data_IF_392444600381
#
_entry.id   IF_392444600381
#
_cell.length_a   1.000
_cell.length_b   1.000
_cell.length_c   1.000
_cell.angle_alpha   90.00
_cell.angle_beta   90.00
_cell.angle_gamma   90.00
#
_symmetry.space_group_name_H-M   'P 1'
#
loop_
_entity.id
_entity.type
_entity.pdbx_description
1 polymer ?
#
# COMPACT_ATOMS: atom_id res chain seq x y z
N UNK A 1 5.88 46.59 28.95
CA UNK A 1 6.35 44.88 29.05
C UNK A 1 6.44 44.76 27.23
N UNK A 2 7.05 44.25 26.80
CA UNK A 2 7.31 44.30 25.34
C UNK A 2 6.37 42.95 24.60
N UNK A 3 5.42 43.43 23.88
CA UNK A 3 4.84 42.39 23.12
C UNK A 3 5.79 41.91 22.32
N UNK A 4 6.60 40.81 22.31
CA UNK A 4 7.11 40.17 20.89
C UNK A 4 6.65 39.00 20.34
N UNK A 5 5.85 39.17 19.05
CA UNK A 5 5.29 38.52 18.57
C UNK A 5 6.93 37.80 17.74
N UNK A 6 7.02 36.35 18.26
CA UNK A 6 8.20 35.83 17.30
C UNK A 6 7.86 35.38 16.13
N UNK A 7 7.84 36.19 15.05
CA UNK A 7 7.81 36.10 13.83
C UNK A 7 9.05 35.77 13.18
N UNK A 8 9.38 34.41 12.89
CA UNK A 8 10.49 33.62 12.50
C UNK A 8 10.41 33.99 10.87
N UNK A 9 11.29 35.19 10.89
CA UNK A 9 11.77 35.73 9.66
C UNK A 9 13.08 35.22 8.59
N UNK A 10 12.11 33.83 8.50
CA UNK A 10 13.50 33.20 7.67
C UNK A 10 14.15 33.85 7.13
N UNK A 11 15.07 33.59 6.84
CA UNK A 11 16.52 34.14 5.70
C UNK A 11 16.83 33.45 4.40
N UNK A 12 16.21 34.80 3.45
CA UNK A 12 15.69 34.97 2.20
C UNK A 12 16.84 34.97 1.63
N UNK A 13 17.10 33.26 0.86
CA UNK A 13 17.28 33.61 -0.62
C UNK A 13 16.98 32.07 -1.57
N UNK A 14 16.58 30.96 -0.43
CA UNK A 14 16.15 29.83 -0.46
C UNK A 14 15.08 29.57 -0.48
N UNK A 15 14.36 29.02 -1.33
CA UNK A 15 12.70 28.52 -1.67
C UNK A 15 12.85 27.28 -0.26
N UNK A 16 12.32 27.47 0.72
CA UNK A 16 11.62 26.43 1.82
C UNK A 16 11.93 25.27 1.07
N UNK A 17 13.13 24.69 1.37
CA UNK A 17 12.65 22.59 0.74
C UNK A 17 11.38 22.28 1.69
N UNK A 18 10.37 21.77 0.26
CA UNK A 18 9.30 21.29 0.89
C UNK A 18 9.45 20.07 1.54
N UNK A 19 8.89 19.62 2.66
CA UNK A 19 9.09 18.58 3.35
C UNK A 19 8.92 17.50 2.87
N UNK A 20 8.12 17.01 1.66
CA UNK A 20 8.41 15.66 0.99
C UNK A 20 9.73 15.65 0.32
N UNK A 21 10.43 16.59 0.01
CA UNK A 21 11.19 16.82 -0.88
C UNK A 21 12.85 16.24 -0.12
N UNK A 22 12.71 16.67 1.67
CA UNK A 22 13.09 15.78 2.80
C UNK A 22 12.81 14.34 2.77
N UNK A 23 11.61 13.88 3.02
CA UNK A 23 11.28 12.67 3.20
C UNK A 23 11.48 11.67 2.00
N UNK A 24 11.68 11.84 0.82
CA UNK A 24 12.54 11.62 -0.30
C UNK A 24 13.81 11.57 -0.56
N UNK A 25 14.84 11.90 -0.02
CA UNK A 25 16.10 12.70 -0.07
C UNK A 25 16.95 11.52 0.27
N UNK A 26 16.24 10.73 1.81
CA UNK A 26 16.93 9.70 2.17
C UNK A 26 17.33 8.57 1.34
N UNK A 27 16.01 8.49 0.85
CA UNK A 27 15.42 6.88 -0.08
C UNK A 27 16.25 6.89 -1.27
N UNK A 28 16.76 8.45 -1.76
CA UNK A 28 17.08 8.55 -3.09
C UNK A 28 18.73 8.49 -2.72
N UNK A 29 19.12 8.18 -1.81
CA UNK A 29 21.01 8.05 -1.81
C UNK A 29 20.85 7.01 -2.60
N UNK A 30 22.22 6.78 -3.11
CA UNK A 30 22.76 5.39 -3.80
C UNK A 30 23.09 4.30 -3.03
N UNK A 31 23.00 4.43 -1.63
CA UNK A 31 23.00 3.25 -1.11
C UNK A 31 21.34 2.88 -0.91
N UNK A 32 20.52 3.81 -0.79
CA UNK A 32 18.93 3.16 -0.99
C UNK A 32 18.77 2.81 -2.14
N UNK A 33 18.66 3.46 -2.61
CA UNK A 33 18.84 2.64 -4.49
C UNK A 33 19.63 0.90 -5.01
N UNK A 34 20.76 1.10 -4.35
CA UNK A 34 21.03 -0.09 -4.57
C UNK A 34 20.38 -1.26 -4.17
N UNK A 35 20.11 -0.79 -2.60
CA UNK A 35 19.30 -2.24 -1.59
C UNK A 35 17.83 -2.00 -2.00
N UNK A 36 17.33 -1.32 -2.50
CA UNK A 36 16.23 -1.23 -2.98
C UNK A 36 16.24 -2.31 -4.58
N UNK A 37 17.20 -1.98 -5.16
CA UNK A 37 17.39 -2.96 -6.63
C UNK A 37 18.32 -4.40 -6.48
N UNK A 38 18.84 -4.37 -4.88
CA UNK A 38 19.46 -6.19 -4.88
C UNK A 38 17.89 -6.79 -4.42
N UNK A 39 16.81 -6.89 -4.01
CA UNK A 39 15.53 -7.72 -3.91
C UNK A 39 15.28 -8.61 -4.99
N UNK A 40 14.92 -9.20 -4.65
CA UNK A 40 14.41 -10.30 -6.20
C UNK A 40 12.47 -9.56 -6.70
N UNK A 41 12.69 -8.67 -8.09
CA UNK A 41 11.35 -8.54 -8.12
C UNK A 41 10.02 -9.36 -7.92
N UNK A 42 10.20 -10.15 -7.95
CA UNK A 42 9.72 -11.87 -8.09
C UNK A 42 9.02 -12.28 -6.05
N UNK A 43 10.02 -11.61 -5.31
CA UNK A 43 9.56 -11.48 -3.95
C UNK A 43 9.13 -11.05 -3.32
N UNK A 44 7.76 -11.07 -2.75
CA UNK A 44 6.94 -10.75 -1.81
C UNK A 44 7.83 -9.55 -0.92
N UNK A 45 7.36 -8.69 -0.35
CA UNK A 45 8.10 -7.90 0.58
C UNK A 45 8.14 -8.45 1.77
N UNK A 46 7.17 -8.74 2.30
CA UNK A 46 7.22 -9.21 3.54
C UNK A 46 5.82 -10.61 3.78
N UNK A 47 5.45 -11.57 3.72
CA UNK A 47 4.08 -12.71 4.41
C UNK A 47 4.26 -13.14 5.92
N UNK A 48 3.43 -12.89 6.70
CA UNK A 48 3.00 -13.08 7.59
C UNK A 48 1.90 -13.45 8.54
N UNK A 49 1.04 -14.05 9.21
CA UNK A 49 -0.06 -13.96 9.79
C UNK A 49 -0.74 -13.11 11.39
N UNK A 50 -1.45 -12.73 11.41
CA UNK A 50 -2.01 -12.22 12.39
C UNK A 50 -3.36 -13.31 12.89
N UNK A 51 -3.83 -13.14 13.95
CA UNK A 51 -5.41 -13.20 14.38
C UNK A 51 -6.18 -12.45 14.40
N UNK A 52 -7.34 -12.63 13.57
CA UNK A 52 -8.33 -11.32 13.11
C UNK A 52 -9.36 -12.12 13.61
N UNK A 53 -10.61 -11.04 12.88
CA UNK A 53 -12.33 -11.78 13.16
C UNK A 53 -12.68 -11.06 11.61
N UNK A 54 -13.51 -11.94 11.22
CA UNK A 54 -14.24 -12.46 9.76
C UNK A 54 -15.47 -10.95 10.40
N UNK A 55 -16.03 -10.61 8.95
CA UNK A 55 -17.17 -9.50 9.00
C UNK A 55 -18.43 -10.15 9.43
N UNK A 56 -18.31 -11.73 10.20
CA UNK A 56 -19.69 -12.08 10.63
C UNK A 56 -19.44 -11.98 12.21
N UNK A 57 -17.88 -11.46 12.69
CA UNK A 57 -17.80 -11.60 13.72
C UNK A 57 -17.01 -13.23 14.67
N UNK A 58 -16.78 -14.01 13.17
CA UNK A 58 -16.14 -15.68 13.66
C UNK A 58 -14.31 -14.90 13.80
N UNK A 59 -13.71 -15.69 14.81
CA UNK A 59 -12.50 -15.56 15.52
C UNK A 59 -11.40 -16.35 13.67
N UNK A 60 -10.41 -15.56 13.33
CA UNK A 60 -9.71 -16.28 12.43
C UNK A 60 -8.20 -16.12 12.48
N UNK A 61 -7.23 -16.41 11.20
CA UNK A 61 -5.72 -15.81 11.13
C UNK A 61 -6.26 -15.59 9.74
N UNK A 62 -5.67 -13.96 9.54
CA UNK A 62 -5.36 -13.66 8.35
C UNK A 62 -3.96 -13.54 7.86
N UNK A 63 -3.77 -14.05 6.44
CA UNK A 63 -2.44 -14.31 5.78
C UNK A 63 -2.37 -12.51 5.03
N UNK A 64 -1.30 -11.77 5.96
CA UNK A 64 -0.90 -10.72 5.37
C UNK A 64 0.28 -10.48 4.41
N UNK A 65 0.01 -10.40 3.28
CA UNK A 65 0.76 -10.33 2.06
C UNK A 65 1.11 -8.71 1.64
N UNK A 66 2.87 -8.27 1.91
CA UNK A 66 3.23 -7.24 1.89
C UNK A 66 3.72 -7.32 0.28
N UNK A 67 3.09 -6.52 -0.93
CA UNK A 67 4.04 -6.60 -2.56
C UNK A 67 4.72 -5.77 -2.76
N UNK A 68 5.45 -6.10 -3.37
CA UNK A 68 6.83 -5.11 -3.88
C UNK A 68 5.99 -4.69 -5.55
N UNK A 69 5.59 -3.25 -5.39
CA UNK A 69 4.98 -2.65 -5.92
C UNK A 69 5.67 -1.35 -6.53
N UNK A 70 5.05 -0.79 -7.79
CA UNK A 70 5.75 0.82 -7.82
C UNK A 70 5.61 1.92 -6.24
N UNK A 71 5.02 0.93 -5.56
CA UNK A 71 4.19 2.21 -4.43
C UNK A 71 3.23 3.11 -5.15
N UNK A 72 2.18 4.00 -4.09
CA UNK A 72 1.09 4.56 -4.47
C UNK A 72 1.81 5.65 -5.85
N UNK A 73 0.17 6.35 -6.39
CA UNK A 73 1.06 6.90 -7.54
C UNK A 73 1.28 8.64 -6.69
N UNK A 74 0.82 8.33 -5.40
CA UNK A 74 1.51 9.93 -4.49
C UNK A 74 2.54 10.09 -4.50
N UNK A 75 2.94 8.74 -4.62
CA UNK A 75 4.49 8.41 -4.19
C UNK A 75 5.14 9.16 -4.94
N UNK A 76 4.67 8.67 -6.29
CA UNK A 76 5.46 9.15 -7.70
C UNK A 76 6.31 10.91 -7.70
N UNK A 77 5.39 11.05 -7.29
CA UNK A 77 4.84 12.62 -7.16
C UNK A 77 5.57 13.48 -5.61
N UNK A 78 4.87 12.47 -4.77
CA UNK A 78 5.08 13.70 -3.34
C UNK A 78 5.38 12.13 -2.44
N UNK A 79 4.55 12.30 -1.43
CA UNK A 79 4.37 10.95 -0.43
C UNK A 79 3.32 11.30 0.66
N UNK A 80 2.87 10.79 1.86
CA UNK A 80 2.29 10.69 3.43
C UNK A 80 3.44 10.68 4.00
N UNK A 81 4.00 11.90 4.96
CA UNK A 81 5.17 12.50 5.67
C UNK A 81 5.43 11.05 6.33
N UNK A 82 4.21 9.93 7.38
CA UNK A 82 4.74 9.20 8.02
C UNK A 82 4.36 7.80 7.27
N UNK A 83 4.31 7.80 5.93
CA UNK A 83 4.10 6.41 5.17
C UNK A 83 5.70 5.75 5.30
N UNK A 84 5.30 4.90 5.80
CA UNK A 84 7.08 3.86 5.95
C UNK A 84 6.92 3.00 4.53
N UNK A 85 5.72 2.55 3.64
CA UNK A 85 5.26 1.31 3.33
C UNK A 85 6.71 1.79 1.45
N UNK A 86 7.06 2.90 1.39
CA UNK A 86 7.73 3.56 0.16
C UNK A 86 9.13 2.82 0.25
N UNK A 87 9.67 2.36 1.77
CA UNK A 87 10.85 1.53 1.52
C UNK A 87 10.93 0.14 0.70
N UNK A 88 9.32 -0.52 1.10
CA UNK A 88 9.26 -1.93 0.03
C UNK A 88 9.33 -1.84 -1.60
N UNK A 89 9.17 -0.39 -2.29
CA UNK A 89 8.30 -0.76 -3.55
C UNK A 89 9.94 -0.99 -4.14
N UNK A 90 9.44 -0.51 -5.42
CA UNK A 90 10.36 -1.34 -6.87
C UNK A 90 9.85 -0.85 -8.25
N UNK A 91 10.70 0.16 -8.82
CA UNK A 91 10.05 0.75 -9.92
C UNK A 91 9.95 -0.31 -11.07
N UNK A 92 10.66 -1.26 -11.28
CA UNK A 92 10.79 -1.93 -12.77
C UNK A 92 9.97 -3.50 -12.40
N UNK A 93 9.14 -3.72 -11.07
CA UNK A 93 8.44 -4.40 -10.84
C UNK A 93 7.25 -4.67 -12.35
N UNK A 94 6.75 -5.81 -12.63
CA UNK A 94 6.15 -6.27 -13.77
C UNK A 94 5.39 -6.59 -13.27
N UNK A 95 4.00 -6.92 -14.25
CA UNK A 95 2.38 -7.76 -13.76
C UNK A 95 3.30 -9.07 -13.21
N UNK A 96 3.92 -9.87 -13.94
CA UNK A 96 4.85 -11.44 -14.34
C UNK A 96 5.14 -11.67 -12.57
N UNK A 97 5.81 -10.48 -12.43
CA UNK A 97 6.50 -10.48 -10.90
C UNK A 97 5.86 -9.87 -10.05
N UNK A 98 4.62 -9.54 -10.08
CA UNK A 98 3.32 -9.48 -9.13
C UNK A 98 2.33 -10.88 -9.11
N UNK A 99 2.70 -11.48 -10.05
CA UNK A 99 2.26 -12.99 -10.02
C UNK A 99 2.82 -14.00 -9.19
N UNK A 100 4.10 -14.18 -9.70
CA UNK A 100 4.90 -14.37 -8.92
C UNK A 100 5.19 -14.27 -7.13
N UNK A 101 5.22 -13.09 -7.00
CA UNK A 101 4.82 -12.65 -5.65
C UNK A 101 4.00 -13.68 -4.90
N UNK A 102 2.70 -13.36 -5.61
CA UNK A 102 1.18 -13.54 -5.23
C UNK A 102 1.47 -15.25 -5.15
N UNK A 103 1.74 -16.11 -5.86
CA UNK A 103 1.77 -17.60 -5.95
C UNK A 103 2.97 -17.63 -4.49
N UNK A 104 4.16 -16.78 -4.21
CA UNK A 104 5.19 -17.60 -3.36
C UNK A 104 4.77 -17.07 -2.11
N UNK A 105 3.51 -15.99 -2.14
CA UNK A 105 2.90 -15.60 -1.01
C UNK A 105 1.70 -16.69 -0.27
N UNK A 106 0.97 -17.25 -0.88
CA UNK A 106 0.00 -18.30 -0.53
C UNK A 106 0.91 -19.66 -0.67
N UNK A 107 2.05 -20.08 -1.22
CA UNK A 107 2.63 -21.06 -0.88
C UNK A 107 3.45 -21.08 0.61
N UNK A 108 3.55 -19.87 1.04
CA UNK A 108 4.39 -19.76 2.35
C UNK A 108 4.27 -20.09 3.52
N UNK A 109 2.95 -20.49 3.73
CA UNK A 109 2.42 -21.87 5.02
C UNK A 109 1.71 -22.91 4.78
N UNK A 110 2.00 -24.07 5.62
CA UNK A 110 1.49 -25.55 4.80
C UNK A 110 -0.05 -25.20 5.39
N UNK A 111 -0.04 -24.08 6.37
CA UNK A 111 -2.19 -24.65 7.26
C UNK A 111 -2.22 -22.88 6.46
N UNK A 112 -2.32 -22.21 5.74
CA UNK A 112 -2.99 -21.71 4.89
C UNK A 112 -4.76 -21.64 4.53
N UNK A 113 -4.78 -23.26 4.30
CA UNK A 113 -6.33 -23.74 4.43
C UNK A 113 -7.15 -23.37 5.38
N UNK A 114 -6.66 -23.46 6.26
CA UNK A 114 -7.18 -22.84 7.68
C UNK A 114 -7.46 -20.93 8.02
N UNK A 115 -6.50 -20.81 7.06
CA UNK A 115 -6.45 -18.88 7.58
C UNK A 115 -7.88 -18.68 6.78
N UNK A 116 -8.73 -17.74 7.28
CA UNK A 116 -9.91 -17.41 6.99
C UNK A 116 -9.93 -15.65 6.23
N UNK A 117 -8.80 -15.47 6.35
CA UNK A 117 -8.99 -14.21 5.41
C UNK A 117 -7.48 -13.67 5.06
N UNK A 118 -7.15 -12.58 4.15
CA UNK A 118 -5.89 -12.65 3.44
C UNK A 118 -6.15 -10.82 3.11
N UNK A 119 -5.39 -10.30 3.47
CA UNK A 119 -5.18 -8.83 3.24
C UNK A 119 -3.67 -8.65 2.51
N UNK A 120 -4.04 -7.58 1.86
CA UNK A 120 -3.17 -7.30 0.35
C UNK A 120 -2.73 -6.03 0.53
N UNK A 121 -1.34 -5.75 0.79
CA UNK A 121 -0.87 -4.31 0.79
C UNK A 121 0.22 -4.16 0.13
N UNK A 122 -0.34 -3.44 -1.01
CA UNK A 122 0.57 -2.73 -2.33
C UNK A 122 1.28 -1.71 -2.05
N UNK A 123 1.63 -1.06 -1.10
CA UNK A 123 2.59 -0.11 -0.41
C UNK A 123 1.42 1.17 -1.55
N UNK A 124 -0.13 1.11 -1.81
CA UNK A 124 -0.77 1.76 -2.33
C UNK A 124 -2.02 1.57 -2.02
N UNK A 125 -2.95 1.25 -3.40
CA UNK A 125 -4.28 0.68 -3.84
C UNK A 125 -4.25 0.11 -4.71
N UNK A 126 -4.69 -1.70 -4.03
CA UNK A 126 -5.08 -2.58 -5.18
C UNK A 126 -5.51 -2.15 -6.37
N UNK A 127 -6.94 -1.85 -6.20
CA UNK A 127 -7.80 -1.30 -6.95
C UNK A 127 -7.72 0.28 -7.74
N UNK A 128 -6.28 0.45 -7.92
CA UNK A 128 -5.51 1.93 -8.71
C UNK A 128 -4.78 1.08 -10.07
N UNK A 129 -5.77 1.38 -11.30
CA UNK A 129 -5.09 1.12 -12.11
C UNK A 129 -3.50 1.70 -12.90
N UNK A 130 -3.66 2.47 -12.36
CA UNK A 130 -1.80 3.59 -12.58
C UNK A 130 -1.12 2.08 -11.78
N UNK A 131 -1.19 2.00 -10.51
CA UNK A 131 -0.49 1.48 -9.40
C UNK A 131 -0.47 -0.47 -9.84
N UNK A 132 -1.54 -0.40 -10.39
CA UNK A 132 -1.38 -2.39 -10.07
C UNK A 132 -1.83 -2.38 -11.47
N UNK A 133 -2.02 -3.50 -12.09
CA UNK A 133 -2.32 -4.37 -13.58
C UNK A 133 -3.40 -4.73 -13.42
N UNK A 134 -4.17 -4.35 -14.06
CA UNK A 134 -5.85 -4.85 -14.38
C UNK A 134 -5.73 -6.34 -13.57
N UNK A 135 -5.17 -7.07 -15.23
CA UNK A 135 -4.96 -8.55 -14.70
C UNK A 135 -4.57 -9.11 -13.42
N UNK A 136 -3.65 -8.46 -12.53
CA UNK A 136 -3.17 -9.01 -11.49
C UNK A 136 -4.15 -8.61 -10.20
N UNK A 137 -5.21 -7.42 -10.18
CA UNK A 137 -6.43 -7.27 -9.62
C UNK A 137 -7.04 -8.32 -9.58
N UNK A 138 -7.74 -8.53 -10.83
CA UNK A 138 -8.57 -9.33 -11.10
C UNK A 138 -8.03 -10.68 -10.52
N UNK A 139 -6.94 -11.18 -10.38
CA UNK A 139 -5.95 -12.37 -9.95
C UNK A 139 -6.81 -12.62 -8.44
N UNK A 140 -6.23 -11.55 -7.43
CA UNK A 140 -6.06 -11.25 -6.60
C UNK A 140 -7.69 -11.64 -5.87
N UNK A 141 -8.52 -10.79 -6.49
CA UNK A 141 -9.80 -11.20 -6.49
C UNK A 141 -10.40 -11.95 -6.74
N UNK A 142 -10.29 -12.85 -7.67
CA UNK A 142 -10.83 -14.53 -8.20
C UNK A 142 -10.29 -15.56 -7.02
N UNK A 143 -8.93 -15.45 -7.02
CA UNK A 143 -8.51 -15.78 -6.16
C UNK A 143 -9.04 -16.32 -4.49
N UNK A 144 -9.16 -14.87 -3.79
CA UNK A 144 -9.77 -15.29 -2.52
C UNK A 144 -11.25 -15.50 -2.72
N UNK A 145 -12.00 -15.53 -3.50
CA UNK A 145 -13.40 -15.52 -3.69
C UNK A 145 -13.43 -17.16 -3.99
N UNK A 146 -12.68 -17.77 -4.93
CA UNK A 146 -12.53 -19.42 -4.93
C UNK A 146 -12.00 -20.48 -3.77
N UNK A 147 -10.97 -19.02 -3.33
CA UNK A 147 -10.55 -19.99 -1.75
C UNK A 147 -11.46 -19.73 -0.93
N UNK A 148 -12.42 -18.95 -0.67
CA UNK A 148 -13.24 -18.60 0.19
C UNK A 148 -12.75 -17.79 1.51
N UNK A 149 -12.23 -17.10 1.06
CA UNK A 149 -11.16 -16.03 2.01
C UNK A 149 -11.79 -14.81 1.64
N UNK A 150 -11.97 -14.06 3.27
CA UNK A 150 -12.39 -12.78 3.12
C UNK A 150 -11.18 -12.18 2.94
N UNK A 151 -11.42 -10.73 1.54
CA UNK A 151 -9.98 -9.86 1.32
C UNK A 151 -10.03 -8.76 1.58
N UNK A 152 -9.23 -8.19 2.27
CA UNK A 152 -8.96 -6.75 2.36
C UNK A 152 -7.62 -6.28 2.07
N UNK A 153 -8.24 -5.07 1.02
CA UNK A 153 -7.24 -4.20 0.98
C UNK A 153 -6.99 -2.95 0.91
N UNK A 154 -5.85 -2.43 0.70
CA UNK A 154 -5.90 -0.85 1.25
C UNK A 154 -6.20 0.12 -0.14
N UNK A 155 -7.01 0.90 -0.11
CA UNK A 155 -6.65 2.19 -1.09
C UNK A 155 -6.66 3.74 -0.29
N UNK A 156 -6.59 4.95 -1.20
CA UNK A 156 -6.33 6.04 -0.61
C UNK A 156 -8.43 7.05 -1.25
N UNK A 157 -8.67 7.64 -0.06
CA UNK A 157 -10.40 8.16 -0.54
C UNK A 157 -10.80 7.86 -1.45
N UNK A 158 -9.43 8.84 -2.62
CA UNK A 158 -9.54 9.69 -4.03
C UNK A 158 -9.88 8.55 -4.71
N UNK A 159 -9.10 7.20 -4.70
CA UNK A 159 -9.13 6.43 -5.84
C UNK A 159 -9.78 5.08 -5.69
N UNK A 160 -11.32 5.49 -5.37
CA UNK A 160 -12.10 4.51 -5.53
C UNK A 160 -13.41 4.89 -5.96
N UNK A 161 -13.53 4.76 -7.48
CA UNK A 161 -14.93 4.94 -8.03
C UNK A 161 -15.46 4.01 -7.41
N UNK A 162 -17.36 4.23 -8.35
CA UNK A 162 -18.14 3.44 -7.79
C UNK A 162 -18.48 2.45 -9.00
N UNK A 163 -17.79 3.23 -10.51
CA UNK A 163 -17.75 1.61 -11.43
C UNK A 163 -16.60 0.92 -10.82
N UNK A 164 -15.36 1.23 -10.80
CA UNK A 164 -14.13 -0.14 -9.67
C UNK A 164 -14.51 -0.40 -8.69
N UNK A 165 -15.44 -0.33 -7.62
CA UNK A 165 -16.45 -1.10 -6.82
C UNK A 165 -17.11 -1.58 -7.58
N UNK A 166 -18.27 -1.43 -8.57
CA UNK A 166 -19.23 -2.54 -8.87
C UNK A 166 -18.35 -3.50 -9.79
N UNK A 167 -17.34 -3.52 -10.74
CA UNK A 167 -16.88 -4.05 -11.51
C UNK A 167 -15.73 -5.37 -10.41
N UNK A 168 -14.89 -4.53 -9.44
CA UNK A 168 -14.10 -5.19 -8.10
C UNK A 168 -15.64 -6.70 -7.32
N UNK A 169 -16.45 -5.73 -7.03
CA UNK A 169 -17.78 -6.76 -6.22
C UNK A 169 -18.58 -7.99 -7.56
N UNK A 170 -18.35 -7.56 -8.41
CA UNK A 170 -18.56 -8.34 -9.34
C UNK A 170 -17.73 -10.43 -9.82
N UNK A 171 -16.59 -9.62 -9.23
CA UNK A 171 -15.35 -10.72 -9.47
C UNK A 171 -15.42 -11.41 -7.82
N UNK A 172 -15.37 -10.67 -6.68
CA UNK A 172 -15.57 -11.15 -5.92
C UNK A 172 -16.29 -10.30 -4.67
N UNK A 173 -17.53 -11.03 -4.16
CA UNK A 173 -18.46 -9.91 -3.70
C UNK A 173 -18.20 -9.76 -2.23
N UNK A 174 -17.17 -10.49 -1.71
CA UNK A 174 -16.68 -10.29 -0.30
C UNK A 174 -15.14 -9.70 0.04
N UNK A 175 -15.61 -8.59 -0.29
CA UNK A 175 -14.20 -8.08 -0.05
C UNK A 175 -14.36 -6.77 1.25
N UNK A 176 -13.37 -6.44 1.77
CA UNK A 176 -13.17 -5.18 2.70
C UNK A 176 -12.22 -4.10 2.25
N UNK A 177 -12.25 -2.90 2.08
CA UNK A 177 -11.31 -1.35 1.53
C UNK A 177 -11.38 -0.85 3.04
N UNK A 178 -9.99 -0.92 3.18
CA UNK A 178 -9.28 -0.35 4.30
C UNK A 178 -8.88 1.23 3.56
N UNK A 179 -9.37 2.15 4.07
CA UNK A 179 -9.47 3.72 3.93
C UNK A 179 -8.50 4.36 4.47
N UNK A 180 -6.97 4.80 3.84
CA UNK A 180 -6.12 5.43 4.34
C UNK A 180 -6.90 7.09 4.62
N UNK A 181 -7.69 7.59 5.71
CA UNK A 181 -8.38 8.75 5.93
C UNK A 181 -7.32 9.76 6.87
N UNK A 182 -6.56 8.92 7.94
CA UNK A 182 -5.29 9.60 8.65
C UNK A 182 -5.73 10.59 9.28
N UNK A 183 -6.42 11.69 8.80
CA UNK A 183 -7.41 12.70 9.93
C UNK A 183 -8.57 13.30 8.62
N UNK A 184 -9.26 13.82 9.71
CA UNK A 184 -10.65 14.36 9.10
C UNK A 184 -10.19 15.70 9.39
N UNK A 185 -9.32 16.46 8.99
CA UNK A 185 -8.74 17.88 9.08
C UNK A 185 -7.78 18.00 7.95
N UNK A 186 -8.52 19.18 7.04
CA UNK A 186 -7.66 19.43 5.99
C UNK A 186 -6.39 20.41 6.41
N UNK A 187 -5.85 20.78 7.25
CA UNK A 187 -4.70 21.46 7.93
C UNK A 187 -3.93 20.32 8.42
N UNK A 188 -4.18 19.09 8.85
CA UNK A 188 -3.35 17.86 9.17
C UNK A 188 -3.13 17.00 8.18
N UNK A 189 -4.02 16.94 7.13
CA UNK A 189 -3.52 16.61 6.09
C UNK A 189 -2.64 17.01 4.85
N UNK A 190 -2.55 18.57 5.25
CA UNK A 190 -1.52 19.12 4.22
C UNK A 190 0.07 18.60 4.86
N UNK A 191 0.33 17.77 5.15
CA UNK A 191 1.77 17.24 6.06
C UNK A 191 2.19 16.06 5.22
#
# INVERSE_FOLDING_TARGET
MANGKLTMVGESDKRPARIHDLVKAPANTAWAQERKNSWDARDPATVYYTPETLADGTPTTALTVILRTKGCHWWWSSGCTFCGYFNDTRDDVTSADLHSQWEKSLAKFDDFDTMGMVKVYTSGSLLEDREIPVDFQERVLQDCHDMGKELVVESRTEQLSKEKLKWATSINPNFSVAIGLEAYDDEVLRF
#
